data_IF_124783811655
#
_entry.id   IF_124783811655
#
_cell.length_a   1.000
_cell.length_b   1.000
_cell.length_c   1.000
_cell.angle_alpha   90.00
_cell.angle_beta   90.00
_cell.angle_gamma   90.00
#
_symmetry.space_group_name_H-M   'P 1'
#
loop_
_entity.id
_entity.type
_entity.pdbx_description
1 polymer ?
#
# COMPACT_ATOMS: atom_id res chain seq x y z
N UNK A 1 70.71 0.41 -30.71
CA UNK A 1 69.59 1.84 -30.20
C UNK A 1 68.92 1.18 -29.16
N UNK A 2 68.95 2.17 -28.04
CA UNK A 2 68.99 1.72 -26.46
C UNK A 2 67.25 1.82 -26.33
N UNK A 3 66.69 0.80 -25.51
CA UNK A 3 65.49 1.43 -24.97
C UNK A 3 65.60 1.56 -23.45
N UNK A 4 65.45 2.49 -22.89
CA UNK A 4 65.14 3.07 -21.78
C UNK A 4 63.80 2.56 -21.01
N UNK A 5 64.24 1.73 -19.61
CA UNK A 5 63.53 1.01 -18.63
C UNK A 5 63.38 2.21 -17.84
N UNK A 6 61.67 2.07 -17.62
CA UNK A 6 61.11 3.25 -16.59
C UNK A 6 60.27 2.31 -15.59
N UNK A 7 60.45 2.29 -14.62
CA UNK A 7 59.96 1.37 -13.40
C UNK A 7 58.32 2.83 -12.95
N UNK A 8 57.49 2.22 -13.08
CA UNK A 8 56.39 2.67 -12.59
C UNK A 8 56.13 2.38 -10.62
N UNK A 9 55.84 2.70 -9.67
CA UNK A 9 56.05 1.63 -8.41
C UNK A 9 53.87 1.57 -8.56
N UNK A 10 53.50 0.43 -8.18
CA UNK A 10 52.03 0.54 -7.60
C UNK A 10 51.96 1.44 -6.41
N UNK A 11 50.78 2.48 -6.34
CA UNK A 11 50.55 2.68 -5.44
C UNK A 11 48.60 1.99 -5.45
N UNK A 12 48.75 1.14 -4.27
CA UNK A 12 47.12 0.67 -3.85
C UNK A 12 46.31 1.94 -2.71
N UNK A 13 45.32 1.24 -2.68
CA UNK A 13 44.56 2.12 -1.34
C UNK A 13 43.59 2.95 -1.17
N UNK A 14 42.62 2.93 -2.42
CA UNK A 14 41.23 3.75 -2.51
C UNK A 14 40.16 3.53 -1.54
N UNK A 15 40.06 4.49 -0.50
CA UNK A 15 39.23 5.39 -0.21
C UNK A 15 38.54 4.54 1.38
N UNK A 16 38.27 4.86 2.27
CA UNK A 16 37.91 4.57 3.69
C UNK A 16 36.12 4.81 3.33
N UNK A 17 35.23 3.86 3.74
CA UNK A 17 33.77 4.13 4.02
C UNK A 17 33.08 4.36 4.99
N UNK A 18 32.69 5.72 4.23
CA UNK A 18 32.33 6.56 5.65
C UNK A 18 30.65 6.23 6.14
N UNK A 19 30.30 5.60 6.64
CA UNK A 19 29.08 5.24 7.27
C UNK A 19 28.45 5.47 8.33
N UNK A 20 27.39 6.11 8.46
CA UNK A 20 26.38 6.76 10.31
C UNK A 20 27.20 8.11 9.89
N UNK A 21 26.37 9.21 9.99
CA UNK A 21 24.55 8.81 10.73
C UNK A 21 24.37 10.17 10.95
N UNK A 22 22.68 10.70 10.64
CA UNK A 22 22.27 12.19 11.63
C UNK A 22 21.00 12.35 10.95
N UNK A 23 20.08 11.05 11.48
CA UNK A 23 18.98 11.77 11.14
C UNK A 23 18.46 12.45 12.56
N UNK A 24 18.40 13.54 12.08
CA UNK A 24 17.69 14.33 13.13
C UNK A 24 16.16 14.46 12.79
N UNK A 25 15.42 13.87 13.42
CA UNK A 25 14.20 14.01 13.72
C UNK A 25 14.00 15.99 14.07
N UNK A 26 14.04 16.55 12.44
CA UNK A 26 12.70 17.34 12.07
C UNK A 26 11.28 17.01 12.27
N UNK A 27 10.95 16.72 13.00
CA UNK A 27 9.19 16.81 13.19
C UNK A 27 8.63 18.00 12.21
N UNK A 28 8.81 18.39 11.37
CA UNK A 28 8.08 19.59 10.96
C UNK A 28 6.75 19.29 10.97
N UNK A 29 6.23 19.58 11.66
CA UNK A 29 4.34 20.19 11.53
C UNK A 29 3.75 20.85 10.74
N UNK A 30 4.04 19.83 9.21
CA UNK A 30 3.17 20.31 8.06
C UNK A 30 1.63 20.40 8.82
N UNK A 31 1.06 20.97 9.34
CA UNK A 31 0.25 21.22 9.19
C UNK A 31 -0.81 22.26 8.28
N UNK A 32 -0.69 21.71 7.04
CA UNK A 32 -1.45 22.15 5.87
C UNK A 32 -2.79 21.85 6.36
N UNK A 33 -3.56 23.28 6.38
CA UNK A 33 -4.62 23.58 6.03
C UNK A 33 -4.81 22.52 5.33
N UNK A 34 -5.81 21.59 5.80
CA UNK A 34 -6.91 20.34 4.68
C UNK A 34 -7.99 21.29 4.46
N UNK A 35 -8.31 22.16 3.68
CA UNK A 35 -9.36 22.74 3.47
C UNK A 35 -10.75 21.58 3.71
N UNK A 36 -11.50 21.39 4.50
CA UNK A 36 -12.67 20.49 4.62
C UNK A 36 -13.81 20.69 3.59
N UNK A 37 -13.59 20.06 2.28
CA UNK A 37 -14.40 20.45 1.32
C UNK A 37 -16.02 20.01 2.03
N UNK A 38 -16.94 20.89 2.35
CA UNK A 38 -18.13 20.62 2.63
C UNK A 38 -18.51 20.24 1.36
N UNK A 39 -19.00 19.05 0.71
CA UNK A 39 -20.24 18.92 -0.13
C UNK A 39 -21.14 19.23 0.10
N UNK A 40 -21.71 20.36 -0.41
CA UNK A 40 -23.25 21.08 -1.45
C UNK A 40 -23.80 19.73 -1.83
N UNK A 41 -24.96 19.09 -1.47
CA UNK A 41 -25.38 18.57 -2.27
C UNK A 41 -26.25 19.64 -3.18
N UNK A 42 -25.73 19.69 -4.31
CA UNK A 42 -26.57 20.20 -5.73
C UNK A 42 -27.99 20.09 -5.73
N UNK A 43 -29.07 20.97 -5.38
CA UNK A 43 -30.39 20.50 -5.05
C UNK A 43 -30.96 20.28 -6.89
N UNK A 44 -30.67 19.19 -7.12
CA UNK A 44 -31.44 18.72 -8.34
C UNK A 44 -32.91 19.12 -8.76
N UNK A 45 -33.69 20.00 -9.46
CA UNK A 45 -34.96 20.63 -9.30
C UNK A 45 -35.83 19.36 -9.24
N UNK A 46 -36.89 19.49 -8.61
CA UNK A 46 -38.08 18.26 -9.09
C UNK A 46 -38.87 18.58 -9.90
N UNK A 47 -38.73 17.87 -10.85
CA UNK A 47 -39.14 17.40 -11.72
C UNK A 47 -40.81 16.52 -11.42
N UNK A 48 -41.46 16.93 -11.31
CA UNK A 48 -43.11 16.45 -11.10
C UNK A 48 -43.27 16.46 -12.61
N UNK A 49 -44.13 15.23 -12.28
CA UNK A 49 -44.92 14.01 -13.72
C UNK A 49 -44.76 12.88 -13.18
N UNK A 50 -45.71 11.95 -13.33
CA UNK A 50 -47.49 12.12 -13.47
C UNK A 50 -48.20 10.91 -13.31
N UNK A 51 -49.36 10.86 -12.66
CA UNK A 51 -50.07 9.49 -12.43
C UNK A 51 -50.23 8.68 -13.66
N UNK A 52 -50.15 7.44 -13.74
CA UNK A 52 -50.87 6.36 -14.80
C UNK A 52 -51.25 5.02 -14.14
N UNK A 53 -52.33 5.49 -13.29
CA UNK A 53 -52.92 3.90 -12.94
C UNK A 53 -52.91 2.97 -14.40
N UNK A 54 -52.66 1.43 -14.54
CA UNK A 54 -53.28 0.38 -15.29
C UNK A 54 -53.02 -0.87 -14.36
N UNK A 55 -54.02 -1.86 -14.76
CA UNK A 55 -54.71 -2.91 -14.23
C UNK A 55 -53.99 -3.92 -14.66
N UNK A 56 -54.21 -4.96 -13.26
CA UNK A 56 -54.45 -6.18 -13.65
C UNK A 56 -53.89 -7.53 -14.15
N UNK A 57 -52.84 -8.55 -14.15
CA UNK A 57 -53.24 -10.23 -13.91
C UNK A 57 -52.03 -10.62 -13.72
N UNK A 58 -52.19 -11.63 -13.11
CA UNK A 58 -51.93 -13.40 -12.93
C UNK A 58 -50.19 -14.08 -13.07
N UNK A 59 -50.02 -14.54 -12.06
CA UNK A 59 -49.53 -15.91 -11.43
C UNK A 59 -48.77 -17.10 -12.70
N UNK A 60 -47.58 -16.97 -11.79
CA UNK A 60 -46.85 -18.56 -11.44
C UNK A 60 -45.33 -18.28 -10.85
N UNK A 61 -45.60 -18.82 -10.09
CA UNK A 61 -45.21 -20.18 -9.81
C UNK A 61 -43.13 -20.69 -9.47
N UNK A 62 -42.89 -21.41 -8.64
CA UNK A 62 -41.76 -22.14 -8.47
C UNK A 62 -40.63 -21.12 -6.91
N UNK A 63 -40.34 -21.76 -6.04
CA UNK A 63 -38.84 -21.39 -5.47
C UNK A 63 -38.07 -22.66 -5.73
N UNK A 64 -36.87 -21.60 -5.93
CA UNK A 64 -35.80 -22.28 -6.05
C UNK A 64 -34.89 -21.39 -5.35
N UNK A 65 -34.23 -21.73 -4.75
CA UNK A 65 -33.38 -21.48 -3.63
C UNK A 65 -32.09 -21.69 -4.40
N UNK A 66 -31.20 -20.56 -4.76
CA UNK A 66 -29.59 -20.76 -5.23
C UNK A 66 -28.79 -20.29 -3.87
N UNK A 67 -27.83 -21.13 -3.24
CA UNK A 67 -26.95 -21.22 -2.13
C UNK A 67 -25.90 -18.98 -2.58
N UNK A 68 -25.90 -18.58 -1.22
CA UNK A 68 -25.05 -17.64 -1.50
C UNK A 68 -23.61 -17.08 -2.32
N UNK A 69 -23.43 -16.88 -3.05
CA UNK A 69 -22.36 -16.74 -4.20
C UNK A 69 -22.00 -15.15 -4.39
N UNK A 70 -20.30 -15.09 -3.14
CA UNK A 70 -19.57 -14.17 -2.98
C UNK A 70 -19.67 -12.54 -3.78
N UNK A 71 -20.48 -12.22 -4.72
CA UNK A 71 -19.95 -11.92 -6.24
C UNK A 71 -21.13 -10.23 -5.69
N UNK A 72 -21.81 -10.21 -5.14
CA UNK A 72 -22.74 -9.18 -4.94
C UNK A 72 -22.27 -7.93 -3.86
N UNK A 73 -20.93 -7.66 -3.84
CA UNK A 73 -20.50 -6.61 -3.14
C UNK A 73 -20.53 -5.24 -3.70
N UNK A 74 -19.92 -5.56 -5.12
CA UNK A 74 -20.06 -4.13 -5.78
C UNK A 74 -21.01 -4.19 -7.40
N UNK A 75 -22.12 -3.37 -7.01
CA UNK A 75 -23.41 -3.49 -8.24
C UNK A 75 -22.89 -3.71 -9.52
N UNK A 76 -23.14 -4.79 -10.14
CA UNK A 76 -23.36 -4.84 -11.56
C UNK A 76 -23.79 -4.06 -12.16
N UNK A 77 -23.96 -2.29 -12.78
CA UNK A 77 -24.64 -1.73 -13.25
C UNK A 77 -24.93 -2.09 -14.89
N UNK A 78 -25.79 -3.05 -15.43
CA UNK A 78 -26.29 -3.26 -16.66
C UNK A 78 -27.61 -2.05 -17.18
N UNK A 79 -26.01 -1.41 -18.09
CA UNK A 79 -26.78 -0.58 -19.18
C UNK A 79 -27.92 0.54 -19.47
N UNK A 80 -27.49 1.52 -20.22
CA UNK A 80 -28.63 1.80 -20.73
C UNK A 80 -28.81 2.05 -22.50
N UNK A 81 -30.22 2.33 -23.23
CA UNK A 81 -29.85 1.97 -24.50
C UNK A 81 -29.64 3.09 -25.24
N UNK A 82 -29.20 3.16 -26.03
CA UNK A 82 -29.06 4.24 -27.56
C UNK A 82 -29.59 5.02 -27.81
N UNK A 83 -28.90 6.37 -28.03
CA UNK A 83 -29.15 6.98 -29.19
C UNK A 83 -27.98 8.01 -29.97
N UNK A 84 -28.52 7.91 -31.18
CA UNK A 84 -27.53 8.44 -31.85
C UNK A 84 -27.33 10.28 -32.28
N UNK A 85 -26.72 10.52 -33.42
CA UNK A 85 -26.12 12.11 -33.66
C UNK A 85 -26.41 12.64 -33.25
N UNK A 86 -25.39 13.63 -33.45
CA UNK A 86 -24.39 14.26 -34.80
C UNK A 86 -23.44 15.36 -34.41
N UNK A 87 -22.21 16.31 -35.11
CA UNK A 87 -21.16 16.24 -34.84
C UNK A 87 -21.20 17.90 -34.55
N UNK A 88 -20.88 18.65 -33.69
CA UNK A 88 -20.85 20.29 -34.19
C UNK A 88 -19.26 20.51 -33.81
N UNK A 89 -18.70 21.51 -35.24
CA UNK A 89 -17.71 22.04 -35.61
C UNK A 89 -17.51 23.44 -34.37
N UNK A 90 -16.39 23.98 -34.09
CA UNK A 90 -16.13 25.44 -33.77
C UNK A 90 -16.37 26.04 -32.61
N UNK A 91 -15.44 26.69 -31.91
CA UNK A 91 -14.92 27.96 -32.08
C UNK A 91 -13.45 27.80 -31.12
N UNK A 92 -12.38 28.68 -31.75
CA UNK A 92 -11.54 29.04 -31.17
C UNK A 92 -12.27 30.04 -30.16
N UNK A 93 -11.32 30.44 -29.06
CA UNK A 93 -10.89 31.61 -28.75
C UNK A 93 -9.51 31.64 -27.82
N UNK A 94 -8.96 32.38 -28.35
CA UNK A 94 -7.04 32.77 -27.66
C UNK A 94 -7.28 33.93 -26.66
N UNK A 95 -6.99 33.00 -25.39
CA UNK A 95 -6.80 34.30 -23.84
C UNK A 95 -5.63 34.36 -23.74
N UNK A 96 -4.92 34.77 -24.84
CA UNK A 96 -3.69 35.64 -23.81
C UNK A 96 -3.96 36.62 -22.58
N UNK A 97 -2.77 36.01 -21.91
CA UNK A 97 -2.64 37.08 -20.80
C UNK A 97 -1.97 36.31 -19.17
N UNK A 98 -0.98 36.78 -18.92
CA UNK A 98 0.44 38.03 -18.76
C UNK A 98 0.88 37.62 -17.85
N UNK A 99 2.41 37.76 -18.00
CA UNK A 99 3.61 37.17 -17.57
C UNK A 99 3.96 38.41 -16.42
N UNK A 100 4.02 37.92 -15.18
CA UNK A 100 4.18 38.15 -14.01
C UNK A 100 5.44 37.96 -13.54
N UNK A 101 6.41 38.83 -13.54
CA UNK A 101 8.14 38.37 -13.05
C UNK A 101 8.54 38.05 -11.45
N UNK A 102 9.74 36.98 -11.71
CA UNK A 102 10.17 36.65 -10.69
C UNK A 102 11.07 37.33 -10.07
N UNK A 103 10.58 37.36 -8.45
CA UNK A 103 11.01 38.32 -7.09
C UNK A 103 12.26 37.21 -6.85
N UNK A 104 13.74 37.53 -7.02
CA UNK A 104 14.58 36.80 -6.18
C UNK A 104 14.45 37.63 -4.92
N UNK A 105 14.84 36.08 -3.95
CA UNK A 105 14.99 36.83 -2.15
C UNK A 105 16.33 36.67 -1.73
N UNK A 106 17.05 36.91 -1.62
CA UNK A 106 18.90 36.90 -1.54
C UNK A 106 18.71 36.32 0.07
N UNK A 107 19.65 34.88 0.15
CA UNK A 107 20.74 35.03 1.34
C UNK A 107 20.48 34.82 3.00
N UNK A 108 19.95 34.18 3.67
CA UNK A 108 20.88 34.60 5.08
C UNK A 108 21.22 32.62 5.59
N UNK A 109 22.68 32.54 5.87
CA UNK A 109 23.33 31.55 6.36
C UNK A 109 23.60 31.58 7.91
N UNK A 110 22.92 31.31 8.74
CA UNK A 110 23.26 30.51 10.02
C UNK A 110 24.57 29.61 10.16
N UNK A 111 25.89 30.50 10.14
CA UNK A 111 26.69 29.84 11.05
C UNK A 111 26.78 29.40 12.36
N UNK A 112 26.65 28.62 13.40
CA UNK A 112 26.91 28.29 14.54
C UNK A 112 27.07 27.49 15.17
N UNK A 113 28.48 27.08 15.52
CA UNK A 113 28.74 25.70 16.24
C UNK A 113 28.87 24.55 16.22
N UNK A 114 30.52 24.28 16.23
CA UNK A 114 30.96 22.64 16.54
C UNK A 114 31.01 22.88 18.19
N UNK A 115 29.98 21.55 18.45
CA UNK A 115 29.91 20.71 20.07
C UNK A 115 31.07 20.33 19.79
N UNK A 116 31.85 19.68 21.38
CA UNK A 116 33.37 18.66 21.47
C UNK A 116 31.81 17.16 21.52
N UNK A 117 32.36 16.60 20.85
CA UNK A 117 32.27 15.31 21.68
C UNK A 117 32.79 14.80 22.78
N UNK A 118 31.85 14.48 24.31
CA UNK A 118 32.43 13.92 24.85
C UNK A 118 32.14 11.96 24.82
N UNK A 119 33.78 11.84 25.40
CA UNK A 119 34.07 10.02 25.44
C UNK A 119 32.89 9.26 26.51
N UNK A 120 32.23 8.19 26.57
CA UNK A 120 32.43 7.08 27.40
C UNK A 120 32.65 5.90 27.06
N UNK A 121 33.98 5.37 27.40
CA UNK A 121 34.18 4.15 28.68
C UNK A 121 34.00 2.83 27.87
N UNK A 122 35.21 2.32 27.72
CA UNK A 122 35.16 0.51 27.32
C UNK A 122 34.61 0.35 28.74
N UNK A 123 33.69 -1.01 28.97
CA UNK A 123 33.57 -2.15 29.60
C UNK A 123 33.64 -3.13 29.15
N UNK A 124 34.90 -4.15 29.12
CA UNK A 124 35.02 -5.90 28.41
C UNK A 124 34.38 -6.58 29.97
N UNK A 125 33.29 -7.42 29.61
CA UNK A 125 33.03 -8.99 30.55
C UNK A 125 31.89 -9.47 30.18
N UNK A 126 32.28 -11.14 29.31
CA UNK A 126 33.27 -12.07 29.85
C UNK A 126 32.67 -13.07 28.83
N UNK A 127 33.59 -14.01 28.82
CA UNK A 127 33.78 -15.61 28.27
C UNK A 127 32.55 -16.26 29.50
N UNK A 128 31.23 -17.20 28.74
CA UNK A 128 31.15 -18.07 29.17
C UNK A 128 30.91 -19.36 28.60
N UNK A 129 32.03 -20.29 28.30
CA UNK A 129 31.73 -21.69 27.81
C UNK A 129 30.86 -22.04 28.42
N UNK A 130 30.07 -23.07 27.74
CA UNK A 130 28.95 -24.20 27.89
C UNK A 130 28.94 -25.24 26.58
N UNK A 131 29.72 -26.39 27.00
CA UNK A 131 29.71 -27.51 25.83
C UNK A 131 29.28 -28.75 26.99
N UNK A 132 27.77 -29.31 26.51
CA UNK A 132 27.41 -29.89 27.25
C UNK A 132 27.04 -31.13 25.82
N UNK A 133 27.81 -32.03 25.32
CA UNK A 133 27.39 -33.73 25.33
C UNK A 133 26.93 -34.44 26.58
N UNK A 134 25.48 -34.88 26.33
CA UNK A 134 24.79 -35.85 26.58
C UNK A 134 24.31 -37.11 25.49
N UNK A 135 24.99 -37.69 25.25
CA UNK A 135 24.81 -38.75 24.44
C UNK A 135 23.85 -39.95 25.34
N UNK A 136 22.68 -40.39 24.95
CA UNK A 136 21.84 -41.50 25.67
C UNK A 136 21.25 -42.83 24.99
N UNK A 137 21.86 -43.71 24.78
CA UNK A 137 21.69 -44.95 24.44
C UNK A 137 19.77 -45.16 24.31
N UNK A 138 19.67 -45.60 23.17
CA UNK A 138 18.57 -46.92 23.17
C UNK A 138 18.12 -47.53 24.16
N UNK A 139 16.80 -48.27 24.41
CA UNK A 139 16.49 -49.30 24.21
C UNK A 139 14.80 -49.16 23.62
N UNK A 140 14.23 -50.31 23.01
CA UNK A 140 12.65 -50.57 22.02
C UNK A 140 11.84 -51.07 23.39
N UNK A 141 10.80 -50.54 23.50
CA UNK A 141 9.69 -50.66 24.30
C UNK A 141 8.34 -50.47 23.54
N UNK A 142 7.75 -51.52 22.79
CA UNK A 142 6.76 -52.20 22.26
C UNK A 142 5.19 -51.88 23.70
N UNK A 143 4.69 -50.60 23.21
CA UNK A 143 3.25 -50.55 23.63
C UNK A 143 2.08 -50.00 22.49
N UNK A 144 1.55 -51.20 22.44
CA UNK A 144 -0.15 -51.20 21.79
C UNK A 144 -0.52 -50.56 21.80
N UNK A 145 -1.16 -50.06 20.47
CA UNK A 145 -2.36 -49.16 20.03
C UNK A 145 -3.21 -48.67 20.71
N UNK A 146 -3.07 -47.72 21.02
CA UNK A 146 -4.55 -46.80 21.60
C UNK A 146 -4.52 -45.65 20.28
N UNK A 147 -5.22 -45.39 19.56
CA UNK A 147 -5.45 -44.20 18.50
C UNK A 147 -6.28 -42.84 19.28
N UNK A 148 -5.55 -42.51 20.37
CA UNK A 148 -6.18 -41.34 20.85
C UNK A 148 -5.66 -40.81 19.62
N UNK A 149 -6.07 -40.17 18.88
CA UNK A 149 -5.72 -39.24 17.94
C UNK A 149 -5.44 -38.25 18.84
N UNK A 150 -3.91 -37.85 19.34
CA UNK A 150 -3.86 -36.34 19.74
C UNK A 150 -4.31 -35.18 18.74
N UNK A 151 -5.12 -34.21 19.07
CA UNK A 151 -5.58 -33.01 18.57
C UNK A 151 -4.37 -32.57 17.55
N UNK A 152 -4.34 -32.89 16.42
CA UNK A 152 -3.62 -32.39 15.12
C UNK A 152 -2.74 -31.09 16.05
N UNK A 153 -2.24 -30.23 16.38
CA UNK A 153 -1.35 -29.16 16.61
C UNK A 153 -1.77 -28.74 15.67
N UNK A 154 -2.72 -27.90 15.50
CA UNK A 154 -3.36 -27.09 14.09
C UNK A 154 -2.07 -25.93 13.89
N UNK A 155 -1.20 -26.20 12.37
CA UNK A 155 -0.23 -26.05 12.33
C UNK A 155 -0.58 -24.42 11.72
N UNK A 156 -0.19 -23.67 13.07
CA UNK A 156 -0.59 -21.67 12.86
C UNK A 156 0.24 -21.56 11.87
N UNK A 157 -0.81 -21.56 10.80
CA UNK A 157 -0.20 -21.17 9.07
C UNK A 157 1.34 -20.35 9.05
N UNK A 158 1.94 -20.47 8.76
CA UNK A 158 3.32 -20.07 8.42
C UNK A 158 3.12 -18.88 8.48
N UNK A 159 3.88 -18.07 9.69
CA UNK A 159 3.49 -16.91 9.56
C UNK A 159 4.48 -16.18 8.34
N UNK A 160 4.43 -15.26 8.03
CA UNK A 160 4.99 -14.68 6.34
C UNK A 160 6.40 -14.77 7.16
N UNK A 161 7.39 -15.17 6.84
CA UNK A 161 8.72 -14.49 7.16
C UNK A 161 9.05 -14.06 6.63
N UNK A 162 10.46 -12.51 7.38
CA UNK A 162 10.84 -11.55 6.76
C UNK A 162 11.83 -12.21 5.30
N UNK A 163 11.70 -11.47 4.36
CA UNK A 163 12.57 -11.82 3.60
C UNK A 163 12.76 -10.78 2.28
N UNK A 164 13.80 -11.02 1.70
CA UNK A 164 13.66 -10.28 0.25
C UNK A 164 12.30 -9.88 -0.74
N UNK A 165 12.13 -11.30 -0.78
CA UNK A 165 11.14 -11.43 -1.77
C UNK A 165 9.63 -10.85 -1.50
N UNK A 166 9.30 -11.52 -0.09
CA UNK A 166 7.74 -10.19 0.48
C UNK A 166 8.53 -8.95 0.35
N UNK A 167 8.91 -8.41 1.47
CA UNK A 167 9.63 -6.99 0.90
C UNK A 167 9.21 -6.27 -0.18
N UNK A 168 9.89 -7.07 -1.49
CA UNK A 168 9.55 -6.63 -2.76
C UNK A 168 8.25 -6.29 -3.33
N UNK A 169 7.83 -7.59 -2.81
CA UNK A 169 6.37 -7.77 -2.86
C UNK A 169 5.15 -6.55 -2.38
N UNK A 170 5.22 -6.29 -1.08
CA UNK A 170 5.07 -5.03 -0.11
C UNK A 170 5.14 -3.43 -0.95
N UNK A 171 6.66 -3.48 -0.92
CA UNK A 171 6.81 -2.11 -1.33
C UNK A 171 6.53 -1.91 -3.37
N UNK A 172 6.69 -2.98 -4.33
CA UNK A 172 5.84 -2.33 -4.81
C UNK A 172 4.29 -2.32 -5.00
N UNK A 173 3.70 -3.11 -4.40
CA UNK A 173 2.44 -2.68 -4.16
C UNK A 173 2.06 -1.31 -3.22
N UNK A 174 2.95 -1.20 -2.30
CA UNK A 174 2.39 0.05 -1.25
C UNK A 174 3.08 1.44 -1.99
N UNK A 175 4.37 1.32 -2.82
CA UNK A 175 4.58 2.30 -3.27
C UNK A 175 3.74 2.87 -4.89
N UNK A 176 3.07 1.91 -5.67
CA UNK A 176 1.84 1.69 -6.41
C UNK A 176 1.02 2.55 -6.19
N UNK A 177 0.75 1.91 -4.96
CA UNK A 177 -0.93 2.51 -4.91
C UNK A 177 -0.97 4.08 -4.31
N UNK A 178 0.37 4.20 -3.61
CA UNK A 178 0.34 5.55 -2.74
C UNK A 178 0.46 6.59 -3.88
N UNK A 179 1.46 5.97 -5.01
CA UNK A 179 1.55 6.91 -6.29
C UNK A 179 0.21 7.23 -7.17
N UNK A 180 -0.16 6.58 -7.04
CA UNK A 180 -1.65 6.39 -7.79
C UNK A 180 -2.81 6.84 -6.82
N UNK A 181 -2.58 6.96 -5.53
CA UNK A 181 -3.79 8.00 -4.91
C UNK A 181 -3.38 9.42 -4.70
N UNK A 182 -1.90 10.03 -4.93
CA UNK A 182 -1.43 11.15 -5.39
C UNK A 182 -2.07 11.35 -7.05
N UNK A 183 -1.74 10.65 -7.65
CA UNK A 183 -2.19 10.90 -9.26
C UNK A 183 -3.65 11.15 -9.43
N UNK A 184 -4.39 10.18 -8.53
CA UNK A 184 -5.92 10.62 -8.22
C UNK A 184 -6.61 11.84 -8.49
N UNK A 185 -5.17 12.39 -6.94
CA UNK A 185 -5.84 14.03 -6.86
C UNK A 185 -5.40 15.17 -8.11
N UNK A 186 -5.06 14.87 -9.46
CA UNK A 186 -4.41 15.60 -9.97
C UNK A 186 -2.94 16.29 -9.84
N UNK A 187 -2.59 15.71 -8.78
CA UNK A 187 -1.21 16.10 -9.17
C UNK A 187 0.11 16.06 -10.10
N UNK A 188 0.89 16.53 -10.47
CA UNK A 188 1.74 16.27 -11.22
C UNK A 188 3.17 15.24 -10.77
N UNK A 189 3.55 14.65 -12.02
CA UNK A 189 4.85 13.73 -11.97
C UNK A 189 5.54 13.84 -10.56
N UNK A 190 6.16 15.27 -10.81
CA UNK A 190 6.98 15.39 -9.60
C UNK A 190 6.44 15.17 -8.20
N UNK A 191 4.92 14.65 -7.83
CA UNK A 191 4.90 14.72 -6.62
C UNK A 191 4.34 12.81 -6.25
N UNK A 192 4.63 12.45 -7.56
CA UNK A 192 4.30 10.95 -7.37
C UNK A 192 5.24 10.02 -8.10
N UNK A 193 6.53 10.14 -8.60
CA UNK A 193 7.57 10.75 -9.87
C UNK A 193 7.70 8.88 -8.55
N UNK A 194 8.57 9.61 -7.74
CA UNK A 194 9.96 8.84 -6.84
C UNK A 194 8.92 7.62 -6.46
N UNK A 195 7.46 7.58 -6.15
CA UNK A 195 7.10 6.48 -5.47
C UNK A 195 6.77 5.58 -6.42
N UNK A 196 6.37 5.64 -7.91
CA UNK A 196 6.11 4.98 -8.76
C UNK A 196 7.54 4.52 -9.06
N UNK A 197 8.77 5.00 -9.36
CA UNK A 197 10.14 4.61 -9.20
C UNK A 197 10.80 3.51 -8.41
N UNK A 198 9.93 3.93 -6.89
CA UNK A 198 10.27 2.93 -5.98
C UNK A 198 9.71 1.98 -6.41
N UNK A 199 8.18 1.40 -6.80
CA UNK A 199 7.43 0.99 -7.25
C UNK A 199 8.23 -0.16 -8.06
N UNK A 200 8.62 0.30 -9.07
CA UNK A 200 9.04 -0.28 -10.47
C UNK A 200 10.53 -0.88 -10.15
N UNK A 201 11.47 -0.44 -9.20
CA UNK A 201 12.42 -0.74 -8.88
C UNK A 201 12.01 -2.29 -7.74
N UNK A 202 11.36 -2.28 -7.37
CA UNK A 202 11.02 -3.41 -6.52
C UNK A 202 9.84 -4.64 -7.27
N UNK A 203 9.47 -3.96 -8.90
CA UNK A 203 8.45 -4.95 -9.76
C UNK A 203 9.74 -5.64 -10.16
N UNK A 204 10.97 -4.93 -10.43
CA UNK A 204 12.40 -5.60 -11.03
C UNK A 204 12.57 -6.58 -10.43
N UNK A 205 12.91 -6.70 -9.45
CA UNK A 205 12.99 -8.23 -8.41
C UNK A 205 12.26 -8.92 -8.40
N UNK A 206 10.97 -9.01 -8.63
CA UNK A 206 9.94 -9.31 -8.71
C UNK A 206 9.71 -10.15 -9.73
N UNK A 207 10.53 -9.51 -11.01
CA UNK A 207 10.03 -9.77 -12.63
C UNK A 207 8.74 -10.02 -13.09
N UNK A 208 8.58 -8.40 -12.44
CA UNK A 208 6.59 -8.42 -12.95
C UNK A 208 6.62 -6.94 -13.09
N UNK A 209 5.70 -6.49 -14.45
CA UNK A 209 4.87 -5.38 -14.70
C UNK A 209 4.48 -4.94 -14.00
N UNK A 210 4.53 -3.69 -13.88
CA UNK A 210 3.33 -2.46 -13.06
C UNK A 210 2.27 -2.03 -14.10
N UNK A 211 0.94 -2.48 -13.82
CA UNK A 211 -0.06 -2.08 -14.87
C UNK A 211 -0.14 -0.54 -14.81
N UNK A 212 -0.50 0.36 -15.98
CA UNK A 212 -0.20 2.06 -16.12
C UNK A 212 -1.37 3.08 -15.25
N UNK A 213 -1.43 3.82 -14.96
CA UNK A 213 -2.71 4.16 -14.44
C UNK A 213 -3.39 5.06 -15.37
N UNK A 214 -4.89 4.55 -15.08
CA UNK A 214 -5.68 4.99 -16.04
C UNK A 214 -5.92 6.70 -16.42
N UNK A 215 -5.98 6.77 -17.89
CA UNK A 215 -6.06 8.37 -18.38
C UNK A 215 -7.64 8.44 -18.22
N UNK A 216 -8.14 9.57 -17.65
CA UNK A 216 -9.53 10.44 -17.73
C UNK A 216 -9.62 11.77 -17.53
N UNK A 217 -10.32 12.36 -17.78
CA UNK A 217 -10.76 13.77 -17.89
C UNK A 217 -10.44 14.23 -15.87
N UNK A 218 -10.47 15.04 -16.20
CA UNK A 218 -10.07 15.55 -14.52
C UNK A 218 -11.13 15.31 -13.85
N UNK A 219 -12.44 15.06 -13.97
CA UNK A 219 -13.46 15.31 -12.99
C UNK A 219 -13.73 14.13 -12.55
N UNK A 220 -13.62 12.91 -13.30
CA UNK A 220 -13.74 11.35 -13.15
C UNK A 220 -12.37 10.55 -12.85
N UNK A 221 -11.38 11.51 -13.00
CA UNK A 221 -9.95 10.71 -12.54
C UNK A 221 -10.16 10.04 -11.29
N UNK A 222 -10.13 10.57 -10.08
CA UNK A 222 -10.21 10.14 -8.86
C UNK A 222 -10.92 8.72 -8.72
N UNK A 223 -12.43 8.66 -9.57
CA UNK A 223 -13.25 7.34 -9.53
C UNK A 223 -12.84 6.64 -10.25
N UNK A 224 -12.05 7.26 -11.51
CA UNK A 224 -11.31 6.20 -12.70
C UNK A 224 -10.14 5.68 -11.79
N UNK A 225 -9.37 5.93 -10.50
CA UNK A 225 -8.43 5.53 -10.41
C UNK A 225 -8.94 4.67 -9.09
N UNK A 226 -9.78 5.19 -8.44
CA UNK A 226 -10.22 3.92 -7.55
C UNK A 226 -10.76 2.71 -7.67
N UNK A 227 -11.74 2.51 -9.00
CA UNK A 227 -11.85 1.56 -9.34
C UNK A 227 -10.66 0.74 -10.37
N UNK A 228 -9.77 1.28 -10.92
CA UNK A 228 -8.47 0.81 -11.30
C UNK A 228 -7.87 -0.04 -10.34
N UNK A 229 -7.70 0.80 -9.19
CA UNK A 229 -6.85 -0.01 -7.99
C UNK A 229 -7.29 -1.40 -7.61
N UNK A 230 -8.78 -1.45 -7.01
CA UNK A 230 -9.65 -2.22 -6.80
C UNK A 230 -9.51 -3.00 -8.30
N UNK A 231 -9.66 -2.99 -9.18
CA UNK A 231 -9.41 -4.40 -10.06
C UNK A 231 -8.01 -4.43 -10.79
N UNK A 232 -7.35 -3.91 -11.00
CA UNK A 232 -6.08 -3.83 -11.31
C UNK A 232 -5.29 -4.56 -10.55
N UNK A 233 -5.48 -3.96 -9.58
CA UNK A 233 -4.48 -4.49 -7.86
C UNK A 233 -4.81 -5.95 -7.75
N UNK A 234 -6.16 -6.54 -8.05
CA UNK A 234 -6.60 -7.41 -7.79
C UNK A 234 -6.13 -8.63 -8.79
N UNK A 235 -6.80 -8.33 -10.22
CA UNK A 235 -6.73 -9.31 -11.15
C UNK A 235 -5.05 -9.49 -11.88
N UNK A 236 -4.60 -8.13 -11.98
CA UNK A 236 -2.76 -8.13 -12.33
C UNK A 236 -1.53 -8.56 -11.17
N UNK A 237 -1.67 -7.68 -10.01
CA UNK A 237 -0.82 -7.59 -9.00
C UNK A 237 -1.00 -9.04 -8.28
N UNK A 238 -2.39 -8.79 -7.85
CA UNK A 238 -2.75 -10.00 -6.34
C UNK A 238 -2.44 -11.18 -7.11
N UNK A 239 -3.43 -11.80 -8.56
CA UNK A 239 -3.17 -12.80 -9.09
C UNK A 239 -2.24 -13.31 -9.51
N UNK A 240 -1.15 -12.35 -10.15
CA UNK A 240 -0.33 -12.67 -10.46
C UNK A 240 0.96 -13.00 -9.29
N UNK A 241 1.03 -12.66 -8.34
CA UNK A 241 1.36 -12.95 -7.11
C UNK A 241 1.13 -14.19 -6.41
N UNK A 242 -0.07 -14.45 -6.30
CA UNK A 242 -0.58 -15.88 -5.83
C UNK A 242 0.14 -17.24 -7.07
N UNK A 243 -0.16 -16.81 -7.88
CA UNK A 243 0.16 -17.62 -9.12
C UNK A 243 1.71 -18.24 -9.31
N UNK A 244 2.87 -17.22 -9.07
CA UNK A 244 4.10 -16.93 -9.27
C UNK A 244 4.83 -17.34 -7.74
N UNK A 245 4.29 -17.00 -6.63
CA UNK A 245 4.54 -16.87 -5.07
C UNK A 245 3.70 -17.93 -4.19
N UNK A 246 2.67 -17.09 -3.82
CA UNK A 246 1.68 -17.99 -2.60
C UNK A 246 0.44 -17.50 -2.26
N UNK A 247 -0.55 -17.60 -2.28
CA UNK A 247 -1.53 -16.47 -2.06
C UNK A 247 -1.49 -15.74 -0.58
N UNK A 248 -0.54 -15.82 0.10
CA UNK A 248 -0.14 -14.75 1.32
C UNK A 248 0.83 -13.65 0.77
N UNK A 249 1.54 -13.93 -0.52
CA UNK A 249 1.59 -12.92 -0.94
C UNK A 249 0.37 -11.50 -1.95
N UNK A 250 -0.29 -12.09 -2.33
CA UNK A 250 -1.32 -11.88 -2.97
C UNK A 250 -2.41 -11.18 -1.82
N UNK A 251 -2.56 -11.61 -0.65
CA UNK A 251 -3.22 -10.95 0.61
C UNK A 251 -2.26 -9.97 1.09
N UNK A 252 -0.90 -9.82 0.97
CA UNK A 252 -0.21 -8.98 1.28
C UNK A 252 -0.20 -7.88 0.19
N UNK A 253 -0.13 -8.05 -0.81
CA UNK A 253 -0.68 -6.96 -2.40
C UNK A 253 -2.29 -6.14 -1.56
N UNK A 254 -3.26 -7.68 -1.78
CA UNK A 254 -4.32 -6.08 -1.54
C UNK A 254 -4.75 -6.00 -0.43
N UNK A 255 -3.47 -6.29 0.90
CA UNK A 255 -3.53 -5.29 1.85
C UNK A 255 -3.28 -3.92 2.05
N UNK A 256 -1.58 -3.44 0.94
CA UNK A 256 -1.04 -2.74 0.69
C UNK A 256 -1.83 -1.60 -0.11
N UNK A 257 -2.84 -2.42 -1.07
CA UNK A 257 -3.64 -1.31 -1.79
C UNK A 257 -4.90 -0.68 -1.26
N UNK A 258 -5.49 -1.43 -0.37
CA UNK A 258 -6.50 -1.07 -0.13
C UNK A 258 -6.92 -0.08 0.87
N UNK A 259 -5.25 -0.49 1.63
CA UNK A 259 -5.12 0.24 2.64
C UNK A 259 -4.74 1.76 2.41
N UNK A 260 -4.43 1.69 1.21
CA UNK A 260 -4.06 3.51 0.46
C UNK A 260 -5.32 4.19 -0.34
N UNK A 261 -6.30 3.14 -0.90
CA UNK A 261 -7.79 3.21 -1.36
C UNK A 261 -8.89 4.18 -0.17
N UNK A 262 -8.66 3.84 1.03
CA UNK A 262 -8.81 4.21 2.05
C UNK A 262 -8.67 6.05 2.06
N UNK A 263 -6.73 6.39 1.61
CA UNK A 263 -6.91 7.80 1.70
C UNK A 263 -7.64 8.84 0.28
N UNK A 264 -8.20 8.26 -0.79
CA UNK A 264 -9.46 8.33 -1.38
C UNK A 264 -10.81 8.46 -1.49
N UNK A 265 -11.25 7.57 -0.18
CA UNK A 265 -13.02 7.20 -0.09
C UNK A 265 -13.10 7.29 1.52
N UNK A 266 -12.42 7.26 2.13
CA UNK A 266 -12.35 7.02 3.72
C UNK A 266 -13.38 8.66 4.28
N UNK A 267 -14.45 8.29 4.64
CA UNK A 267 -15.35 9.16 5.61
C UNK A 267 -15.58 8.07 6.38
N UNK A 268 -15.42 8.48 7.93
CA UNK A 268 -15.93 7.88 9.09
C UNK A 268 -17.32 7.99 9.25
N UNK A 269 -18.38 8.54 9.01
CA UNK A 269 -19.90 8.32 8.66
C UNK A 269 -20.47 7.26 7.30
N UNK A 270 -19.30 7.08 6.32
CA UNK A 270 -20.03 6.65 5.44
C UNK A 270 -20.69 4.81 5.71
N UNK A 271 -21.54 4.52 4.87
CA UNK A 271 -22.20 3.59 4.94
C UNK A 271 -21.80 2.67 4.18
N UNK A 272 -20.57 2.60 3.31
CA UNK A 272 -19.75 1.85 3.12
C UNK A 272 -18.59 1.69 3.69
N UNK A 273 -18.29 1.98 4.57
CA UNK A 273 -17.20 2.03 5.00
C UNK A 273 -16.84 0.80 5.93
N UNK A 274 -18.10 -0.47 6.42
CA UNK A 274 -18.14 -1.77 6.75
C UNK A 274 -17.33 -2.74 5.92
N UNK A 275 -17.88 -3.23 4.89
CA UNK A 275 -17.26 -3.98 3.86
C UNK A 275 -15.79 -3.55 3.49
N UNK A 276 -15.63 -2.50 3.62
CA UNK A 276 -14.10 -1.43 3.41
C UNK A 276 -13.33 -2.84 4.44
N UNK A 277 -13.54 -2.10 5.29
CA UNK A 277 -12.65 -2.67 7.11
C UNK A 277 -12.50 -4.33 7.01
N UNK A 278 -13.96 -4.53 6.42
CA UNK A 278 -14.17 -6.20 6.20
C UNK A 278 -12.64 -6.67 5.47
N UNK A 279 -13.40 -6.14 4.43
CA UNK A 279 -12.07 -6.54 3.10
C UNK A 279 -10.53 -6.06 3.57
N UNK A 280 -10.00 -5.53 4.78
CA UNK A 280 -8.34 -5.00 4.75
C UNK A 280 -8.85 -6.17 5.80
N UNK A 281 -9.07 -5.98 6.92
CA UNK A 281 -8.96 -7.52 7.90
C UNK A 281 -8.59 -8.58 7.38
N UNK A 282 -9.62 -9.47 6.47
CA UNK A 282 -9.36 -9.93 5.92
C UNK A 282 -7.73 -10.77 5.00
N UNK A 283 -7.47 -9.45 4.28
CA UNK A 283 -6.26 -9.29 3.74
C UNK A 283 -4.82 -9.23 4.46
N UNK A 284 -5.36 -8.70 5.82
CA UNK A 284 -3.88 -8.86 6.77
C UNK A 284 -4.25 -10.27 7.21
N UNK A 285 -5.46 -10.78 7.56
CA UNK A 285 -4.84 -12.60 8.45
C UNK A 285 -4.62 -13.27 7.20
N UNK A 286 -5.41 -13.13 6.07
CA UNK A 286 -4.97 -13.39 4.85
C UNK A 286 -3.28 -13.85 4.66
N UNK A 287 -2.64 -12.27 4.52
CA UNK A 287 -1.03 -12.37 4.87
C UNK A 287 -0.53 -13.01 5.56
N UNK A 288 -0.77 -13.42 6.55
CA UNK A 288 -0.03 -14.13 7.55
C UNK A 288 0.76 -13.07 8.22
N UNK A 289 0.82 -12.05 8.66
CA UNK A 289 1.74 -11.45 8.84
C UNK A 289 1.09 -10.90 10.40
N UNK A 290 2.16 -10.59 11.64
CA UNK A 290 1.69 -10.48 12.75
C UNK A 290 0.57 -9.69 13.16
N UNK A 291 -0.26 -9.89 14.20
CA UNK A 291 -1.30 -9.30 14.21
C UNK A 291 -1.28 -7.68 15.00
N UNK A 292 -0.13 -7.86 15.52
CA UNK A 292 0.92 -6.54 16.23
C UNK A 292 0.86 -5.39 15.26
N UNK A 293 1.02 -5.54 13.60
CA UNK A 293 1.51 -4.96 12.81
C UNK A 293 0.04 -4.30 12.16
N UNK A 294 -0.92 -4.67 12.39
CA UNK A 294 -2.23 -4.29 11.65
C UNK A 294 -3.56 -4.48 12.42
N UNK A 295 -3.72 -4.89 13.89
CA UNK A 295 -5.45 -4.85 14.32
C UNK A 295 -5.00 -3.33 15.20
N UNK A 296 -4.08 -2.27 15.32
CA UNK A 296 -4.77 -1.12 16.11
C UNK A 296 -5.13 0.04 15.16
N UNK A 297 -4.80 -0.79 13.77
CA UNK A 297 -4.96 0.58 12.64
C UNK A 297 -6.73 -0.30 12.10
N UNK A 298 -7.01 -1.95 12.52
CA UNK A 298 -8.31 -2.43 11.97
C UNK A 298 -9.14 -1.88 13.01
N UNK A 299 -8.51 -1.95 14.48
CA UNK A 299 -9.66 -1.31 15.29
C UNK A 299 -10.19 -0.02 15.54
N UNK A 300 -8.95 1.04 14.54
CA UNK A 300 -9.03 2.62 15.08
C UNK A 300 -10.35 2.71 13.29
N UNK A 301 -10.59 1.78 12.19
CA UNK A 301 -11.47 2.02 11.42
C UNK A 301 -12.42 1.76 11.78
N UNK A 302 -12.83 0.29 12.74
CA UNK A 302 -14.19 0.12 12.89
C UNK A 302 -14.35 1.10 14.39
N UNK A 303 -13.90 1.84 14.79
CA UNK A 303 -14.15 2.95 15.99
C UNK A 303 -14.37 4.21 14.98
N UNK A 304 -14.41 4.17 13.40
CA UNK A 304 -14.91 5.15 12.80
C UNK A 304 -13.61 6.41 13.04
N UNK A 305 -12.65 7.07 13.82
CA UNK A 305 -11.76 7.20 13.74
C UNK A 305 -11.84 8.52 12.96
N UNK A 306 -11.41 10.09 13.09
CA UNK A 306 -11.44 10.93 12.35
C UNK A 306 -10.04 10.62 11.11
N UNK A 307 -10.62 11.34 9.65
CA UNK A 307 -9.65 11.22 8.23
C UNK A 307 -8.12 11.01 9.04
N UNK A 308 -7.62 12.32 10.02
CA UNK A 308 -6.27 12.41 10.16
C UNK A 308 -5.79 11.25 10.55
N UNK A 309 -6.20 10.52 11.97
CA UNK A 309 -5.79 9.61 12.67
C UNK A 309 -5.77 8.08 11.55
N UNK A 310 -6.44 8.03 10.87
CA UNK A 310 -6.78 7.17 9.69
C UNK A 310 -5.63 7.40 8.79
N UNK A 311 -5.46 8.57 8.32
CA UNK A 311 -4.10 8.75 7.63
C UNK A 311 -2.72 8.33 7.95
N UNK A 312 -2.89 8.78 9.58
CA UNK A 312 -1.51 8.53 10.02
C UNK A 312 -1.12 7.12 10.13
N UNK A 313 -2.43 6.32 10.77
CA UNK A 313 -2.50 5.61 11.06
C UNK A 313 -2.22 4.42 9.22
N UNK A 314 -2.81 4.27 8.03
CA UNK A 314 -2.25 4.03 7.15
C UNK A 314 -0.86 4.25 6.64
N UNK A 315 -0.48 5.25 6.87
CA UNK A 315 1.30 5.37 6.31
C UNK A 315 1.81 4.48 7.60
N UNK A 316 2.02 4.40 8.86
CA UNK A 316 2.34 4.16 10.19
C UNK A 316 2.44 2.30 9.79
N UNK A 317 1.08 1.82 9.33
CA UNK A 317 1.61 0.20 8.86
C UNK A 317 1.89 0.07 7.89
N UNK A 318 2.27 0.90 6.57
CA UNK A 318 2.97 0.36 5.48
C UNK A 318 4.61 0.66 5.71
N UNK A 319 5.35 1.37 7.03
CA UNK A 319 6.01 1.45 6.97
C UNK A 319 6.46 0.82 8.02
N UNK A 320 5.96 -0.38 9.10
CA UNK A 320 6.19 -1.22 10.01
C UNK A 320 5.89 -2.32 9.36
N UNK A 321 5.43 -2.67 8.35
CA UNK A 321 5.27 -3.77 7.68
C UNK A 321 7.17 -4.01 6.81
N UNK A 322 6.57 -2.82 5.81
CA UNK A 322 8.07 -2.43 5.25
C UNK A 322 9.58 -3.44 6.33
N UNK A 323 9.59 -2.51 7.28
CA UNK A 323 10.71 -2.80 8.76
C UNK A 323 10.10 -4.01 9.00
N UNK A 324 9.54 -4.59 9.39
CA UNK A 324 9.03 -6.35 9.73
C UNK A 324 9.81 -7.37 8.06
N UNK A 325 9.72 -7.04 7.47
CA UNK A 325 10.31 -7.87 6.25
C UNK A 325 11.01 -7.51 5.80
N UNK A 326 11.30 -6.39 6.02
CA UNK A 326 13.31 -6.11 6.18
C UNK A 326 13.96 -6.59 7.39
N UNK A 327 13.59 -7.26 7.87
CA UNK A 327 14.16 -7.69 9.17
C UNK A 327 14.36 -6.88 10.21
N UNK A 328 13.90 -5.47 10.26
CA UNK A 328 14.67 -4.04 11.10
C UNK A 328 13.58 -4.42 12.16
N UNK A 329 12.84 -5.26 12.13
CA UNK A 329 11.97 -5.38 13.91
C UNK A 329 12.39 -6.77 14.39
N UNK A 330 13.57 -6.86 14.92
CA UNK A 330 13.93 -8.39 15.62
C UNK A 330 14.14 -7.51 17.17
#
# INVERSE_FOLDING_TARGET
MTFASQNEPCSSHYSPRYRLGWLGCVVLACSGCWEEIHYIPSKSPIAQSAETESEAAAEQDHPTVPAPTSDELFGDNSEPETLSEEPRESLQDAIDTESVPSAETPLDEPQLAESHPEQPTDEPASDLFGEEEASTSADPVDKLDSEESEPTELEWGEVLRPSRTALAAWKMCSHWSYAAAIYAKGLGVEQYGDSLQHANNAAEILEMELPEFPHSEKDDLQAAVIDYLIHAGRMQLADQLADTRSPEYAALAELAIKSHVLLLVYTPKSQHLEPIVLAIRRAAEDSTLPPSLWEEFVKLLEQRAPYSAVKAAVLKLHQQVGDYLGGSLE
#
